data_IF_189956919679
#
_entry.id   IF_189956919679
#
_cell.length_a   1.000
_cell.length_b   1.000
_cell.length_c   1.000
_cell.angle_alpha   90.00
_cell.angle_beta   90.00
_cell.angle_gamma   90.00
#
_symmetry.space_group_name_H-M   'P 1'
#
loop_
_entity.id
_entity.type
_entity.pdbx_description
1 polymer ?
#
# COMPACT_ATOMS: atom_id res chain seq x y z
N UNK A 1 8.33 12.74 0.25
CA UNK A 1 7.44 12.75 1.79
C UNK A 1 6.10 12.97 1.02
N UNK A 2 5.34 13.85 0.87
CA UNK A 2 3.93 13.45 0.86
C UNK A 2 3.58 12.61 0.18
N UNK A 3 4.00 11.69 -1.28
CA UNK A 3 3.71 10.89 -2.06
C UNK A 3 3.14 9.86 -1.06
N UNK A 4 4.18 9.38 -0.05
CA UNK A 4 4.53 8.14 0.43
C UNK A 4 3.65 8.18 1.63
N UNK A 5 3.09 9.33 2.18
CA UNK A 5 2.50 9.49 3.29
C UNK A 5 1.00 9.14 3.06
N UNK A 6 0.69 9.92 1.81
CA UNK A 6 -0.50 9.63 0.67
C UNK A 6 -1.09 7.85 0.64
N UNK A 7 0.23 7.45 0.03
CA UNK A 7 0.48 5.75 -0.39
C UNK A 7 -0.24 5.21 1.33
N UNK A 8 0.85 5.19 2.13
CA UNK A 8 0.66 4.78 3.50
C UNK A 8 -0.36 4.76 4.09
N UNK A 9 -1.27 5.95 3.88
CA UNK A 9 -2.59 6.17 4.91
C UNK A 9 -3.79 5.14 3.49
N UNK A 10 -3.66 5.41 2.45
CA UNK A 10 -4.65 4.58 1.33
C UNK A 10 -4.05 2.84 1.26
N UNK A 11 -2.82 2.28 1.68
CA UNK A 11 -2.73 1.14 2.22
C UNK A 11 -3.32 1.03 3.43
N UNK A 12 -3.55 1.67 4.57
CA UNK A 12 -4.17 1.39 5.69
C UNK A 12 -5.32 1.03 5.58
N UNK A 13 -6.48 2.06 4.68
CA UNK A 13 -7.70 1.87 4.24
C UNK A 13 -8.13 0.78 3.45
N UNK A 14 -7.23 0.16 2.50
CA UNK A 14 -7.33 -1.17 1.91
C UNK A 14 -7.32 -2.25 3.02
N UNK A 15 -6.29 -2.08 4.40
CA UNK A 15 -6.22 -3.10 5.31
C UNK A 15 -7.32 -3.32 5.87
N UNK A 16 -8.22 -2.18 6.00
CA UNK A 16 -9.70 -2.58 6.45
C UNK A 16 -10.29 -2.84 6.16
N UNK A 17 -10.26 -3.36 4.78
CA UNK A 17 -11.26 -3.60 4.13
C UNK A 17 -11.35 -5.37 4.26
N UNK A 18 -9.85 -6.00 4.50
CA UNK A 18 -9.62 -7.74 4.67
C UNK A 18 -10.26 -8.08 6.13
N UNK A 19 -10.58 -9.58 6.57
CA UNK A 19 -11.10 -9.91 7.09
C UNK A 19 -10.51 -9.74 8.61
N UNK A 20 -11.10 -10.16 9.43
CA UNK A 20 -10.87 -9.15 11.03
C UNK A 20 -9.31 -9.59 11.83
N UNK A 21 -9.43 -10.93 11.69
CA UNK A 21 -8.40 -11.30 12.07
C UNK A 21 -6.84 -11.27 11.40
N UNK A 22 -7.23 -10.76 9.90
CA UNK A 22 -5.96 -10.72 9.41
C UNK A 22 -5.17 -9.41 9.20
N UNK A 23 -6.44 -8.27 9.59
CA UNK A 23 -6.16 -6.54 9.25
C UNK A 23 -4.87 -6.21 10.34
N UNK A 24 -4.66 -7.22 11.68
CA UNK A 24 -3.56 -6.49 12.50
C UNK A 24 -1.74 -6.75 12.00
N UNK A 25 -2.13 -7.69 11.23
CA UNK A 25 -0.96 -8.61 10.71
C UNK A 25 -0.55 -7.33 9.85
N UNK A 26 -1.48 -7.38 8.68
CA UNK A 26 -1.23 -6.29 7.51
C UNK A 26 -0.62 -5.02 7.81
N UNK A 27 -1.96 -4.82 9.02
CA UNK A 27 -1.05 -3.29 9.55
C UNK A 27 -0.07 -2.86 9.71
N UNK A 28 0.46 -4.07 10.61
CA UNK A 28 1.97 -4.25 11.24
C UNK A 28 2.99 -3.98 9.97
N UNK A 29 2.93 -5.10 9.19
CA UNK A 29 3.77 -5.42 7.94
C UNK A 29 4.12 -4.07 6.99
N UNK A 30 2.99 -3.30 7.14
CA UNK A 30 2.92 -1.87 6.31
C UNK A 30 3.39 -0.92 6.97
N UNK A 31 3.78 -0.99 8.34
CA UNK A 31 4.14 0.19 9.20
C UNK A 31 5.55 -0.01 8.66
N UNK A 32 6.08 -1.28 8.95
CA UNK A 32 7.38 -1.53 9.04
C UNK A 32 8.33 -1.52 7.75
N UNK A 33 7.24 -1.67 6.22
CA UNK A 33 7.82 -1.32 5.12
C UNK A 33 7.94 0.03 4.75
N UNK A 34 6.86 0.91 5.24
CA UNK A 34 7.24 2.04 4.82
C UNK A 34 7.95 2.89 5.56
N UNK A 35 8.33 2.73 6.51
CA UNK A 35 9.14 3.51 7.51
C UNK A 35 10.50 3.64 6.92
N UNK A 36 11.06 2.83 6.08
CA UNK A 36 12.22 2.53 5.24
C UNK A 36 12.24 3.79 4.18
N UNK A 37 11.55 4.22 3.69
CA UNK A 37 10.63 4.83 2.70
C UNK A 37 11.32 6.57 3.00
N UNK A 38 11.87 6.90 4.13
CA UNK A 38 12.01 7.88 4.99
C UNK A 38 14.05 8.22 4.04
N UNK A 39 14.43 6.39 4.12
CA UNK A 39 15.56 6.54 4.13
C UNK A 39 16.28 6.15 2.58
N UNK A 40 15.19 6.41 1.57
CA UNK A 40 15.39 5.82 0.01
C UNK A 40 15.48 7.20 -0.46
N UNK A 41 16.42 7.06 -1.15
CA UNK A 41 16.70 8.13 -2.60
C UNK A 41 15.20 8.39 -3.46
N UNK A 42 15.30 9.39 -3.78
CA UNK A 42 13.75 10.32 -4.60
C UNK A 42 13.89 8.96 -5.65
N UNK A 43 14.83 8.81 -6.80
CA UNK A 43 15.16 8.13 -7.43
C UNK A 43 14.28 6.72 -7.82
N UNK A 44 14.69 5.81 -6.11
CA UNK A 44 14.02 4.26 -5.49
C UNK A 44 12.51 4.47 -5.45
N UNK A 45 12.23 5.85 -4.97
CA UNK A 45 10.83 5.95 -4.71
C UNK A 45 9.47 5.42 -5.63
N UNK A 46 9.83 5.55 -7.24
CA UNK A 46 8.96 4.96 -8.12
C UNK A 46 8.56 3.37 -8.38
N UNK A 47 10.18 2.88 -8.18
CA UNK A 47 9.65 1.54 -7.98
C UNK A 47 9.13 1.16 -6.92
N UNK A 48 9.47 1.61 -5.73
CA UNK A 48 8.83 1.01 -4.60
C UNK A 48 7.31 1.74 -4.54
N UNK A 49 6.78 2.65 -4.66
CA UNK A 49 5.44 3.17 -5.33
C UNK A 49 4.54 1.79 -6.00
N UNK A 50 5.39 1.56 -7.04
CA UNK A 50 4.75 0.51 -8.20
C UNK A 50 4.95 -0.56 -7.41
N UNK A 51 5.85 -1.50 -6.68
CA UNK A 51 5.60 -2.62 -5.78
C UNK A 51 4.38 -2.82 -5.16
N UNK A 52 4.67 -1.49 -4.26
CA UNK A 52 3.34 -0.78 -2.69
C UNK A 52 1.70 -1.13 -3.71
N UNK A 53 1.35 -0.81 -5.10
CA UNK A 53 0.40 -0.86 -5.91
C UNK A 53 0.38 -2.45 -6.15
N UNK A 54 1.26 -3.03 -6.59
CA UNK A 54 1.14 -4.31 -7.25
C UNK A 54 1.04 -4.98 -6.00
N UNK A 55 1.60 -4.89 -4.87
CA UNK A 55 0.98 -5.71 -3.26
C UNK A 55 -0.22 -5.75 -3.14
N UNK A 56 -0.65 -4.07 -2.90
CA UNK A 56 -2.33 -3.96 -2.76
C UNK A 56 -2.95 -5.05 -4.03
N UNK A 57 -2.59 -4.89 -4.99
CA UNK A 57 -3.74 -5.87 -5.70
C UNK A 57 -3.23 -7.27 -5.66
N UNK A 58 -2.12 -7.65 -5.02
CA UNK A 58 -2.06 -8.93 -4.92
C UNK A 58 -3.27 -9.34 -3.92
N UNK A 59 -3.01 -8.70 -2.78
CA UNK A 59 -3.63 -9.22 -1.36
C UNK A 59 -5.36 -8.54 -1.12
N UNK A 60 -5.58 -7.81 -2.62
CA UNK A 60 -7.13 -8.01 -2.57
C UNK A 60 -7.69 -8.40 -3.25
N UNK A 61 -6.96 -9.52 -4.62
CA UNK A 61 -7.12 -10.69 -4.49
C UNK A 61 -7.20 -12.10 -4.30
N UNK A 62 -6.48 -12.22 -3.36
CA UNK A 62 -6.26 -12.73 -2.28
C UNK A 62 -7.36 -12.90 -1.32
N UNK A 63 -7.98 -12.44 -1.11
CA UNK A 63 -8.97 -11.90 -0.46
C UNK A 63 -10.69 -11.67 -1.08
N UNK A 64 -10.80 -12.05 -2.31
CA UNK A 64 -11.38 -11.63 -3.26
C UNK A 64 -12.53 -10.01 -3.37
N UNK A 65 -11.66 -9.31 -2.87
CA UNK A 65 -11.90 -7.70 -2.81
C UNK A 65 -11.96 -7.29 -4.28
N UNK A 66 -12.58 -6.73 -4.60
CA UNK A 66 -12.52 -6.01 -5.79
C UNK A 66 -11.47 -5.04 -6.03
N UNK A 67 -10.94 -5.30 -7.14
CA UNK A 67 -9.67 -4.16 -7.16
C UNK A 67 -10.12 -3.05 -7.96
N UNK A 68 -11.40 -2.49 -7.46
CA UNK A 68 -11.50 -0.71 -8.07
C UNK A 68 -11.00 -0.19 -6.66
N UNK A 69 -11.41 -0.70 -5.83
CA UNK A 69 -10.86 -0.28 -4.38
C UNK A 69 -9.38 0.00 -4.13
N UNK A 70 -8.65 0.28 -4.90
CA UNK A 70 -7.61 0.31 -5.13
C UNK A 70 -7.20 1.21 -6.47
N UNK A 71 -8.20 1.98 -6.65
CA UNK A 71 -8.43 3.24 -7.73
C UNK A 71 -7.32 4.31 -7.03
N UNK A 72 -7.34 4.86 -6.13
CA UNK A 72 -7.01 5.84 -5.30
C UNK A 72 -5.87 5.31 -5.08
N UNK A 73 -4.89 4.14 -4.33
CA UNK A 73 -3.87 3.98 -4.53
C UNK A 73 -3.01 3.84 -6.28
N UNK A 74 -3.81 3.88 -6.80
CA UNK A 74 -3.16 3.78 -8.48
C UNK A 74 -2.69 5.02 -8.78
N UNK A 75 -3.86 5.70 -8.41
CA UNK A 75 -3.61 7.53 -8.59
C UNK A 75 -2.51 8.34 -8.27
N UNK A 76 -2.31 7.39 -6.77
CA UNK A 76 -1.13 8.11 -5.89
C UNK A 76 0.56 7.16 -6.56
N UNK A 77 0.48 6.12 -6.49
CA UNK A 77 1.80 5.41 -6.54
C UNK A 77 2.16 4.79 -8.30
N UNK A 78 1.05 5.18 -9.17
CA UNK A 78 1.10 5.24 -11.00
C UNK A 78 1.29 6.44 -11.67
N UNK A 79 1.24 7.90 -10.95
CA UNK A 79 1.57 8.94 -11.30
C UNK A 79 2.97 9.39 -11.12
#
# INVERSE_FOLDING_TARGET
>A
MKKALRAYAEVLRLVRLLPKDTRAYYAKYVRENFVNYRELDPSDLDDHFQRTYNHSLWLLHKYSIDKSAADKLKGICCT
#
